data_IF_141173491504
#
_entry.id   IF_141173491504
#
_cell.length_a   1.000
_cell.length_b   1.000
_cell.length_c   1.000
_cell.angle_alpha   90.00
_cell.angle_beta   90.00
_cell.angle_gamma   90.00
#
_symmetry.space_group_name_H-M   'P 1'
#
loop_
_entity.id
_entity.type
_entity.pdbx_description
1 polymer ?
#
# COMPACT_ATOMS: atom_id res chain seq x y z
N UNK A 1 -6.87 -47.06 -5.61
CA UNK A 1 -5.66 -47.53 -6.33
C UNK A 1 -6.34 -46.56 -8.10
N UNK A 2 -5.86 -45.42 -8.40
CA UNK A 2 -4.58 -45.09 -7.88
C UNK A 2 -4.78 -43.66 -9.31
N UNK A 3 -4.17 -42.62 -9.52
CA UNK A 3 -3.33 -41.62 -8.69
C UNK A 3 -3.28 -40.50 -8.96
N UNK A 4 -3.40 -39.11 -8.39
CA UNK A 4 -2.36 -37.92 -9.16
C UNK A 4 -2.75 -37.19 -10.50
N UNK A 5 -4.11 -36.23 -9.87
CA UNK A 5 -3.96 -35.14 -10.38
C UNK A 5 -2.64 -34.04 -10.21
N UNK A 6 -1.48 -34.23 -10.64
CA UNK A 6 -0.62 -33.49 -10.28
C UNK A 6 -0.83 -31.72 -10.17
N UNK A 7 -0.61 -31.24 -9.22
CA UNK A 7 -0.84 -29.67 -8.96
C UNK A 7 0.46 -29.32 -9.72
N UNK A 8 0.45 -29.18 -10.82
CA UNK A 8 1.68 -27.96 -11.78
C UNK A 8 1.24 -27.00 -11.25
N UNK A 9 1.75 -26.33 -10.06
CA UNK A 9 1.64 -25.34 -9.97
C UNK A 9 2.47 -24.44 -10.73
N UNK A 10 1.41 -23.69 -11.84
CA UNK A 10 1.79 -22.28 -12.72
C UNK A 10 1.99 -21.25 -11.77
N UNK A 11 3.57 -20.74 -11.25
CA UNK A 11 3.85 -19.30 -11.18
C UNK A 11 3.57 -18.76 -11.96
N UNK A 12 2.15 -18.21 -10.98
CA UNK A 12 1.87 -16.88 -12.23
C UNK A 12 2.59 -15.66 -11.53
N UNK A 13 2.94 -14.98 -12.87
CA UNK A 13 3.50 -13.38 -12.02
C UNK A 13 2.74 -11.99 -12.66
N UNK A 14 2.18 -11.42 -11.88
CA UNK A 14 1.61 -10.42 -11.79
C UNK A 14 2.85 -9.33 -13.04
N UNK A 15 2.07 -8.90 -13.73
CA UNK A 15 2.60 -7.85 -14.33
C UNK A 15 2.93 -6.41 -14.00
N UNK A 16 3.76 -5.93 -14.40
CA UNK A 16 4.02 -4.24 -14.24
C UNK A 16 3.04 -3.83 -14.86
N UNK A 17 1.72 -3.63 -14.79
CA UNK A 17 0.94 -3.04 -16.29
C UNK A 17 0.59 -1.79 -16.23
N UNK A 18 1.14 -0.87 -14.89
CA UNK A 18 1.08 0.85 -15.24
C UNK A 18 2.22 1.52 -15.29
N UNK A 19 3.41 0.57 -15.79
CA UNK A 19 4.69 0.96 -16.51
C UNK A 19 4.48 1.64 -17.51
N UNK A 20 5.41 2.50 -17.88
CA UNK A 20 5.18 3.51 -19.26
C UNK A 20 4.27 4.48 -19.19
N UNK A 21 3.30 4.44 -18.25
CA UNK A 21 2.26 5.74 -18.19
C UNK A 21 2.14 6.11 -16.62
N UNK A 22 2.10 5.36 -15.93
CA UNK A 22 1.96 6.14 -14.24
C UNK A 22 3.88 6.70 -13.71
N UNK A 23 4.68 5.38 -14.03
CA UNK A 23 5.84 5.61 -14.15
C UNK A 23 6.86 4.57 -15.16
N UNK A 24 8.21 5.34 -15.00
CA UNK A 24 9.28 5.12 -16.09
C UNK A 24 8.76 3.41 -16.23
N UNK A 25 9.11 2.68 -17.65
CA UNK A 25 9.35 1.74 -18.16
C UNK A 25 10.62 0.84 -17.85
N UNK A 26 11.28 2.72 -18.43
CA UNK A 26 12.96 2.07 -18.53
C UNK A 26 13.49 1.87 -16.79
N UNK A 27 14.03 0.84 -17.02
CA UNK A 27 14.71 0.31 -15.38
C UNK A 27 15.84 0.84 -15.43
N UNK A 28 16.62 1.71 -16.03
CA UNK A 28 17.39 2.65 -15.56
C UNK A 28 16.90 3.99 -15.20
N UNK A 29 16.12 4.80 -15.86
CA UNK A 29 15.42 5.99 -15.80
C UNK A 29 14.76 5.79 -14.08
N UNK A 30 13.88 4.77 -14.08
CA UNK A 30 13.01 4.57 -12.93
C UNK A 30 14.09 4.55 -11.56
N UNK A 31 14.86 3.38 -11.78
CA UNK A 31 15.94 3.61 -10.69
C UNK A 31 16.37 4.76 -10.52
N UNK A 32 17.20 5.57 -11.41
CA UNK A 32 17.73 7.19 -11.22
C UNK A 32 17.02 7.95 -10.28
N UNK A 33 15.43 7.86 -10.87
CA UNK A 33 14.52 8.85 -10.49
C UNK A 33 13.98 8.23 -9.24
N UNK A 34 14.16 6.81 -8.54
CA UNK A 34 13.91 6.52 -7.43
C UNK A 34 14.89 7.23 -6.41
N UNK A 35 16.33 6.99 -6.81
CA UNK A 35 17.41 6.84 -6.08
C UNK A 35 17.56 8.51 -5.75
N UNK A 36 17.02 9.15 -6.37
CA UNK A 36 17.66 10.68 -6.40
C UNK A 36 16.36 11.53 -5.91
N UNK A 37 15.11 10.73 -5.46
CA UNK A 37 14.10 11.66 -4.67
C UNK A 37 14.37 10.89 -3.40
N UNK A 38 14.76 9.47 -2.75
CA UNK A 38 15.21 8.97 -1.97
C UNK A 38 16.45 9.74 -1.15
N UNK A 39 17.53 10.12 -2.06
CA UNK A 39 18.76 11.06 -1.51
C UNK A 39 17.66 12.38 -1.19
N UNK A 40 17.04 12.95 -1.88
CA UNK A 40 16.11 14.15 -1.44
C UNK A 40 15.63 14.30 -0.05
N UNK A 41 15.30 12.82 0.22
CA UNK A 41 14.32 12.98 1.55
C UNK A 41 15.48 13.02 3.01
N UNK A 42 16.86 12.94 2.39
CA UNK A 42 17.57 13.14 3.36
C UNK A 42 17.89 11.85 4.26
N UNK A 43 17.92 11.89 5.47
CA UNK A 43 18.26 11.08 6.80
C UNK A 43 16.98 10.30 6.93
N UNK A 44 17.26 9.03 6.82
CA UNK A 44 15.85 8.44 8.17
C UNK A 44 15.62 9.75 9.82
N UNK A 45 14.15 9.15 9.61
CA UNK A 45 14.39 9.46 11.16
C UNK A 45 13.75 9.08 12.58
N UNK A 46 14.71 9.22 13.18
CA UNK A 46 14.06 8.39 14.40
C UNK A 46 14.58 6.76 14.21
N UNK A 47 13.80 5.71 15.33
CA UNK A 47 13.86 4.02 14.94
C UNK A 47 13.14 3.55 13.70
N UNK A 48 14.12 2.83 12.93
CA UNK A 48 13.24 2.21 11.93
C UNK A 48 11.64 2.13 12.03
N UNK A 49 11.73 2.53 10.71
CA UNK A 49 9.75 2.60 10.82
C UNK A 49 9.16 0.45 10.18
N UNK A 50 7.88 0.88 11.54
CA UNK A 50 7.17 -0.25 11.28
C UNK A 50 6.17 -0.51 10.25
N UNK A 51 5.65 0.66 9.92
CA UNK A 51 4.83 0.70 8.75
C UNK A 51 5.20 2.35 8.44
N UNK A 52 4.83 2.81 7.01
CA UNK A 52 4.59 3.71 6.80
C UNK A 52 3.21 3.90 5.94
N UNK A 53 3.23 4.88 5.34
CA UNK A 53 1.60 5.49 4.61
C UNK A 53 2.08 6.13 3.54
N UNK A 54 1.76 5.94 2.56
CA UNK A 54 3.07 6.42 1.01
C UNK A 54 1.24 6.51 0.01
N UNK A 55 1.81 7.54 -0.89
CA UNK A 55 0.43 7.74 -2.03
C UNK A 55 0.91 6.65 -3.26
N UNK A 56 -0.37 6.89 -4.10
CA UNK A 56 -0.02 6.12 -5.27
C UNK A 56 -0.62 6.81 -6.20
N UNK A 57 -0.58 8.07 -6.63
CA UNK A 57 -0.52 8.40 -7.25
C UNK A 57 0.67 8.69 -8.58
N UNK A 58 0.74 8.85 -9.82
CA UNK A 58 1.52 8.76 -10.84
C UNK A 58 3.17 9.00 -10.32
N UNK A 59 4.27 8.26 -10.77
CA UNK A 59 5.17 9.28 -9.99
C UNK A 59 6.02 11.06 -10.31
N UNK A 60 5.33 11.16 -11.23
CA UNK A 60 5.61 12.41 -12.02
C UNK A 60 4.89 13.64 -10.96
N UNK A 61 4.11 13.12 -10.04
CA UNK A 61 3.17 13.73 -8.99
C UNK A 61 3.70 13.39 -7.43
N UNK A 62 3.87 12.13 -7.22
CA UNK A 62 3.80 12.26 -5.85
C UNK A 62 5.45 11.26 -5.34
N UNK A 63 6.25 10.93 -6.67
CA UNK A 63 7.11 10.26 -6.29
C UNK A 63 8.28 10.95 -5.42
N UNK A 64 8.78 12.35 -5.46
CA UNK A 64 9.48 12.69 -4.14
C UNK A 64 8.64 12.54 -2.61
N UNK A 65 7.40 13.03 -2.26
CA UNK A 65 6.31 12.75 -1.62
C UNK A 65 6.71 11.26 -1.14
N UNK A 66 6.59 10.23 -1.66
CA UNK A 66 6.70 8.95 -1.50
C UNK A 66 8.16 8.36 -0.68
N UNK A 67 9.07 8.94 -1.66
CA UNK A 67 10.53 9.00 -0.98
C UNK A 67 10.60 9.14 0.34
N UNK A 68 9.89 10.25 1.13
CA UNK A 68 9.96 10.28 2.44
C UNK A 68 9.30 9.19 3.41
N UNK A 69 8.63 8.93 3.14
CA UNK A 69 8.13 7.59 4.00
C UNK A 69 8.82 6.55 3.45
N UNK A 70 9.08 6.13 2.25
CA UNK A 70 10.23 4.73 1.48
C UNK A 70 11.96 5.18 2.52
N UNK A 71 12.21 6.81 2.69
CA UNK A 71 13.37 6.49 3.18
C UNK A 71 13.48 6.46 4.80
N UNK A 72 12.35 5.81 5.66
CA UNK A 72 12.28 5.03 6.91
C UNK A 72 12.49 4.36 7.32
N UNK A 73 12.58 3.61 6.27
CA UNK A 73 12.73 1.86 6.22
C UNK A 73 14.44 1.49 6.38
N UNK A 74 14.42 0.55 7.18
CA UNK A 74 15.46 -0.25 7.35
C UNK A 74 15.49 -1.38 6.92
N UNK A 75 16.90 -1.71 5.48
CA UNK A 75 15.93 -2.98 4.70
C UNK A 75 16.29 -4.24 5.69
N UNK A 76 17.69 -4.16 6.65
CA UNK A 76 18.54 -5.46 7.16
C UNK A 76 17.68 -6.22 7.60
N UNK A 77 16.70 -6.03 8.40
CA UNK A 77 15.62 -6.33 9.08
C UNK A 77 14.70 -6.63 8.86
N UNK A 78 13.73 -6.44 7.88
CA UNK A 78 12.90 -6.43 7.09
C UNK A 78 12.64 -7.91 6.23
N UNK A 79 11.93 -9.06 6.91
CA UNK A 79 11.85 -10.14 6.27
C UNK A 79 10.26 -9.98 5.22
N UNK A 80 9.71 -9.33 5.79
CA UNK A 80 8.07 -9.27 5.09
C UNK A 80 7.73 -7.98 4.78
N UNK A 81 6.97 -7.32 3.93
CA UNK A 81 6.54 -6.36 3.53
C UNK A 81 5.07 -6.56 3.29
N UNK A 82 3.90 -6.15 3.91
CA UNK A 82 2.44 -6.30 4.26
C UNK A 82 2.30 -4.86 3.02
N UNK A 83 1.69 -4.95 2.36
CA UNK A 83 1.18 -4.22 0.93
C UNK A 83 0.14 -3.87 0.76
N UNK A 84 -0.68 -2.96 1.79
CA UNK A 84 -2.30 -2.54 1.80
C UNK A 84 -2.55 -1.49 1.04
N UNK A 85 -3.36 -2.01 -0.34
CA UNK A 85 -4.21 -0.93 -0.93
C UNK A 85 -5.60 -0.72 -1.53
N UNK A 86 -6.04 0.49 -1.72
CA UNK A 86 -7.46 0.40 -1.69
C UNK A 86 -7.68 -0.28 -3.13
N UNK A 87 -9.02 -0.87 -3.15
CA UNK A 87 -9.47 -1.24 -4.43
C UNK A 87 -10.33 -0.09 -5.46
N UNK A 88 -9.95 0.54 -6.40
CA UNK A 88 -10.77 1.32 -7.47
C UNK A 88 -11.26 0.43 -9.03
N UNK A 89 -10.65 -0.85 -8.85
CA UNK A 89 -10.97 -1.59 -9.74
C UNK A 89 -12.99 -2.05 -9.49
N UNK A 90 -12.64 -2.32 -8.75
CA UNK A 90 -13.95 -4.06 -8.37
C UNK A 90 -14.40 -3.15 -6.53
N UNK A 91 -15.96 -3.83 -6.60
CA UNK A 91 -16.67 -3.40 -5.49
C UNK A 91 -15.86 -4.69 -4.69
N UNK A 92 -15.51 -4.77 -3.90
CA UNK A 92 -14.60 -5.55 -2.34
C UNK A 92 -15.28 -5.18 -1.05
N UNK A 93 -16.34 -6.41 -0.54
CA UNK A 93 -16.67 -5.75 0.68
C UNK A 93 -15.71 -6.08 1.87
N UNK A 94 -14.49 -7.09 1.67
CA UNK A 94 -13.53 -7.22 2.23
C UNK A 94 -12.30 -6.81 1.80
N UNK A 95 -11.00 -7.59 1.86
CA UNK A 95 -10.07 -7.82 1.36
C UNK A 95 -9.56 -9.21 0.80
N UNK A 96 -8.70 -8.79 -0.24
CA UNK A 96 -8.34 -9.62 -1.55
C UNK A 96 -6.84 -10.02 -1.23
N UNK A 97 -6.19 -11.40 -1.66
CA UNK A 97 -5.13 -11.67 -1.99
C UNK A 97 -4.86 -12.41 -3.77
N UNK A 98 -3.18 -11.92 -3.54
CA UNK A 98 -3.03 -12.38 -5.00
C UNK A 98 -2.73 -14.17 -5.42
N UNK A 99 -3.62 -14.18 -6.68
CA UNK A 99 -2.88 -15.73 -6.94
C UNK A 99 -1.64 -16.10 -7.49
N UNK A 100 -0.70 -14.80 -7.67
CA UNK A 100 0.33 -15.18 -8.48
C UNK A 100 1.52 -15.23 -7.22
N UNK A 101 2.55 -15.61 -7.65
CA UNK A 101 4.06 -15.92 -6.79
C UNK A 101 4.65 -14.64 -6.91
N UNK A 102 4.61 -14.11 -7.65
CA UNK A 102 5.65 -12.75 -7.99
C UNK A 102 4.79 -11.72 -8.80
N UNK A 103 5.42 -10.40 -8.07
CA UNK A 103 4.90 -8.76 -8.73
C UNK A 103 6.27 -8.63 -9.62
N UNK A 104 5.70 -8.34 -11.20
CA UNK A 104 7.03 -7.65 -11.64
C UNK A 104 6.99 -6.26 -11.35
N UNK A 105 8.19 -5.80 -11.15
CA UNK A 105 8.15 -4.56 -11.79
C UNK A 105 9.83 -4.35 -12.26
N UNK A 106 10.22 -3.24 -13.13
CA UNK A 106 11.24 -2.71 -13.91
C UNK A 106 12.63 -2.99 -13.70
N UNK A 107 12.64 -2.74 -12.06
CA UNK A 107 13.94 -2.78 -11.21
C UNK A 107 13.96 -4.77 -11.29
N UNK A 108 12.76 -4.99 -10.61
CA UNK A 108 13.10 -6.71 -9.70
C UNK A 108 11.64 -7.27 -10.37
N UNK A 109 11.77 -8.79 -10.19
CA UNK A 109 10.67 -9.34 -9.69
C UNK A 109 10.73 -9.56 -7.98
N UNK A 110 9.14 -8.83 -7.60
CA UNK A 110 8.64 -9.09 -6.33
C UNK A 110 8.93 -10.86 -5.82
N UNK A 111 9.17 -11.12 -4.81
CA UNK A 111 8.78 -12.72 -4.19
C UNK A 111 7.27 -12.76 -3.52
N UNK A 112 6.12 -12.99 -3.91
CA UNK A 112 4.78 -12.82 -2.95
C UNK A 112 5.09 -14.01 -2.26
N UNK A 113 4.90 -13.96 -0.60
CA UNK A 113 4.59 -14.85 0.52
C UNK A 113 3.32 -15.68 0.72
N UNK A 114 3.66 -16.41 -0.22
CA UNK A 114 2.27 -17.13 -0.79
C UNK A 114 2.16 -18.12 0.89
N UNK A 115 2.34 -18.39 1.53
CA UNK A 115 2.04 -19.03 2.64
C UNK A 115 1.58 -18.32 3.69
N UNK A 116 1.79 -16.60 3.83
CA UNK A 116 1.21 -15.96 4.39
C UNK A 116 -0.38 -15.66 3.67
N UNK A 117 -0.20 -15.83 2.97
CA UNK A 117 -1.78 -15.47 2.17
C UNK A 117 -2.56 -16.74 1.92
N UNK A 118 -2.40 -17.96 2.11
CA UNK A 118 -2.81 -19.03 2.50
C UNK A 118 -3.20 -18.94 4.05
N UNK A 119 -2.55 -18.96 5.20
CA UNK A 119 -2.72 -18.27 6.76
C UNK A 119 -3.90 -17.02 6.61
N UNK A 120 -3.81 -16.58 5.95
CA UNK A 120 -4.96 -15.32 5.97
C UNK A 120 -6.34 -15.69 5.36
N UNK A 121 -5.78 -16.15 3.96
CA UNK A 121 -7.34 -16.78 3.46
C UNK A 121 -8.32 -18.15 4.65
N UNK A 122 -6.86 -18.74 5.75
CA UNK A 122 -7.61 -19.25 6.39
C UNK A 122 -7.96 -18.93 7.15
N UNK A 123 -8.03 -17.87 7.63
CA UNK A 123 -8.71 -16.99 8.78
C UNK A 123 -10.00 -17.02 9.16
N UNK A 124 -10.59 -17.45 10.59
CA UNK A 124 -12.13 -17.18 10.79
C UNK A 124 -12.67 -15.65 11.15
N UNK A 125 -11.84 -14.94 11.06
CA UNK A 125 -12.16 -13.84 12.15
C UNK A 125 -12.77 -12.41 10.92
N UNK A 126 -12.21 -12.56 9.73
CA UNK A 126 -12.67 -12.14 8.88
C UNK A 126 -12.33 -12.80 7.37
N UNK A 127 -13.69 -12.83 6.10
CA UNK A 127 -13.01 -13.77 5.01
C UNK A 127 -12.16 -12.80 3.89
N UNK A 128 -11.37 -13.57 3.62
CA UNK A 128 -10.42 -12.96 2.32
C UNK A 128 -10.72 -13.47 1.32
N UNK A 129 -10.84 -13.15 -0.06
CA UNK A 129 -10.98 -13.03 -1.51
C UNK A 129 -9.59 -13.44 -2.45
N UNK A 130 -10.13 -14.72 -3.16
CA UNK A 130 -8.91 -14.22 -4.26
C UNK A 130 -8.70 -13.27 -5.49
N UNK A 131 -7.82 -13.05 -5.56
CA UNK A 131 -8.10 -11.87 -6.68
C UNK A 131 -8.01 -12.55 -8.57
N UNK A 132 -9.01 -11.78 -8.66
CA UNK A 132 -8.74 -12.47 -9.75
C UNK A 132 -7.86 -11.56 -10.75
N UNK A 133 -6.78 -12.23 -11.95
CA UNK A 133 -5.79 -11.46 -12.34
C UNK A 133 -5.93 -10.41 -13.37
N UNK A 134 -6.92 -10.06 -14.06
CA UNK A 134 -7.58 -9.36 -14.74
C UNK A 134 -7.59 -8.00 -14.05
N UNK A 135 -8.21 -7.95 -12.74
CA UNK A 135 -8.95 -7.00 -12.10
C UNK A 135 -7.27 -6.38 -11.23
N UNK A 136 -6.59 -7.06 -10.63
CA UNK A 136 -5.54 -7.35 -10.01
C UNK A 136 -4.46 -6.19 -10.72
N UNK A 137 -4.29 -7.20 -11.96
CA UNK A 137 -3.44 -6.01 -13.04
C UNK A 137 -3.91 -4.75 -13.50
N UNK A 138 -5.21 -4.72 -13.39
CA UNK A 138 -6.07 -3.13 -13.67
C UNK A 138 -5.99 -2.44 -12.63
N UNK A 139 -5.59 -2.55 -11.49
CA UNK A 139 -5.30 -1.87 -9.79
C UNK A 139 -4.19 -1.59 -10.11
N UNK A 140 -3.77 0.12 -9.33
CA UNK A 140 -2.49 0.51 -9.40
C UNK A 140 -2.21 0.81 -7.91
N UNK A 141 -2.74 0.38 -7.11
CA UNK A 141 -2.59 1.27 -5.70
C UNK A 141 -1.85 0.22 -4.76
N UNK A 142 -1.46 -0.82 -5.23
CA UNK A 142 -0.68 -2.00 -4.58
C UNK A 142 0.53 -1.58 -5.77
N UNK A 143 0.60 -1.49 -7.20
CA UNK A 143 1.63 -1.42 -7.91
C UNK A 143 2.42 0.20 -7.74
N UNK A 144 1.76 1.26 -7.47
CA UNK A 144 2.77 2.19 -7.15
C UNK A 144 3.64 2.04 -6.22
N UNK A 145 3.47 1.16 -5.15
CA UNK A 145 4.40 0.80 -4.07
C UNK A 145 5.32 -0.49 -4.57
N UNK A 146 5.62 -1.13 -5.44
CA UNK A 146 5.91 -2.24 -6.01
C UNK A 146 8.00 -1.46 -6.50
N UNK A 147 7.57 -0.91 -7.07
CA UNK A 147 8.92 -0.26 -7.69
C UNK A 147 10.09 0.52 -6.63
N UNK A 148 9.62 1.20 -5.66
CA UNK A 148 9.44 1.86 -4.28
C UNK A 148 10.38 0.37 -3.31
N UNK A 149 9.35 -0.11 -2.96
CA UNK A 149 9.99 -1.44 -2.27
C UNK A 149 11.17 -2.41 -3.02
N UNK A 150 11.28 -2.11 -4.43
CA UNK A 150 12.49 -3.08 -4.98
C UNK A 150 13.60 -2.28 -4.77
N UNK A 151 13.31 -1.15 -4.64
CA UNK A 151 14.78 0.02 -4.86
C UNK A 151 15.46 0.05 -3.65
N UNK A 152 14.73 0.25 -2.24
CA UNK A 152 15.00 0.00 -0.81
C UNK A 152 15.33 -1.09 -0.51
N UNK A 153 14.91 -2.04 -1.08
CA UNK A 153 15.46 -3.53 -0.96
C UNK A 153 16.60 -3.85 -1.66
N UNK A 154 16.85 -3.17 -3.18
CA UNK A 154 17.97 -3.59 -3.73
C UNK A 154 18.76 -4.34 -3.32
N UNK A 155 19.46 -4.00 -1.82
CA UNK A 155 21.46 -4.45 -1.68
C UNK A 155 20.75 -5.75 -0.62
N UNK A 156 19.64 -5.85 -0.29
CA UNK A 156 19.46 -7.32 -0.07
C UNK A 156 19.15 -8.83 -0.78
N UNK A 157 19.40 -9.83 -0.21
CA UNK A 157 19.65 -11.08 -1.18
C UNK A 157 18.47 -11.42 -1.90
N UNK A 158 18.06 -11.68 -2.75
CA UNK A 158 16.90 -12.27 -4.33
C UNK A 158 16.28 -13.62 -2.80
N UNK A 159 15.27 -13.30 -2.63
CA UNK A 159 14.25 -14.10 -1.43
C UNK A 159 14.46 -13.85 0.16
N UNK A 160 15.83 -13.02 0.22
CA UNK A 160 15.72 -12.90 1.52
C UNK A 160 14.75 -11.93 2.46
N UNK A 161 13.62 -11.68 1.39
CA UNK A 161 12.69 -10.93 1.78
C UNK A 161 11.38 -11.28 0.91
N UNK A 162 10.34 -11.09 1.48
CA UNK A 162 8.94 -11.47 0.49
C UNK A 162 8.32 -10.40 0.54
N UNK A 163 6.87 -9.91 -0.41
CA UNK A 163 5.93 -9.47 -0.28
C UNK A 163 4.35 -9.83 0.27
N UNK A 164 3.48 -9.70 0.96
CA UNK A 164 2.27 -9.60 1.05
C UNK A 164 0.81 -8.97 0.60
N UNK A 165 0.82 -8.72 -0.87
CA UNK A 165 -0.03 -7.85 -0.97
C UNK A 165 -1.64 -8.15 -0.75
N UNK A 166 -2.18 -6.98 -0.09
CA UNK A 166 -3.74 -7.16 0.48
C UNK A 166 -3.96 -5.94 -0.12
N UNK A 167 -4.72 -6.47 -0.95
CA UNK A 167 -6.34 -5.34 -1.93
C UNK A 167 -7.48 -5.15 -0.90
N UNK A 168 -7.35 -3.77 -0.25
CA UNK A 168 -8.47 -3.63 0.84
C UNK A 168 -10.07 -2.75 0.09
N UNK A 169 -10.91 -3.52 0.19
CA UNK A 169 -11.99 -2.90 -0.60
C UNK A 169 -12.69 -1.75 0.75
N UNK A 170 -14.29 -1.85 0.57
CA UNK A 170 -14.77 -0.88 1.07
C UNK A 170 -15.61 -1.36 2.78
N UNK A 171 -14.55 -1.52 3.43
CA UNK A 171 -14.83 -2.03 5.16
C UNK A 171 -15.81 -1.12 5.86
N UNK A 172 -17.09 -2.14 6.64
CA UNK A 172 -17.43 -1.12 7.39
C UNK A 172 -16.78 -1.15 8.89
N UNK A 173 -16.85 -0.46 10.16
CA UNK A 173 -15.95 -0.21 11.12
C UNK A 173 -15.89 -1.87 12.22
N UNK A 174 -16.99 -2.02 11.91
CA UNK A 174 -16.69 -3.98 12.56
C UNK A 174 -15.65 -5.02 11.85
N UNK A 175 -16.27 -4.93 10.28
CA UNK A 175 -14.92 -5.40 9.38
C UNK A 175 -13.55 -5.06 9.74
N UNK A 176 -13.01 -3.60 9.27
CA UNK A 176 -11.61 -2.69 10.12
C UNK A 176 -11.26 -3.07 11.29
N UNK A 177 -12.22 -3.15 12.37
CA UNK A 177 -11.35 -4.03 13.51
C UNK A 177 -11.66 -5.41 13.63
N UNK A 178 -12.15 -6.83 12.68
CA UNK A 178 -12.10 -7.64 12.31
C UNK A 178 -10.45 -7.41 11.48
N UNK A 179 -10.11 -7.18 10.95
CA UNK A 179 -9.05 -7.17 9.97
C UNK A 179 -7.44 -6.63 10.44
N UNK A 180 -7.90 -5.43 11.79
CA UNK A 180 -6.92 -5.14 12.87
C UNK A 180 -6.30 -6.07 13.55
N UNK A 181 -7.55 -6.85 13.78
CA UNK A 181 -7.21 -8.15 14.74
C UNK A 181 -6.25 -9.14 14.03
N UNK A 182 -6.67 -9.25 12.99
CA UNK A 182 -6.04 -10.48 12.02
C UNK A 182 -4.54 -9.73 12.04
N UNK A 183 -3.99 -8.36 11.66
CA UNK A 183 -2.89 -7.98 11.43
C UNK A 183 -1.92 -8.09 12.17
N UNK A 184 -2.46 -7.81 13.52
CA UNK A 184 -1.93 -6.76 14.56
C UNK A 184 -0.94 -8.00 14.96
N UNK A 185 -1.20 -9.60 15.47
CA UNK A 185 0.39 -10.32 15.20
C UNK A 185 1.23 -10.48 13.95
N UNK A 186 1.26 -9.84 13.04
CA UNK A 186 1.75 -9.35 11.97
C UNK A 186 2.70 -8.13 12.60
N UNK A 187 1.96 -6.94 13.11
CA UNK A 187 2.42 -5.82 13.61
C UNK A 187 3.31 -6.01 14.62
N UNK A 188 3.27 -6.88 15.35
CA UNK A 188 3.60 -7.06 16.52
C UNK A 188 5.46 -7.68 16.41
N UNK A 189 5.45 -8.49 15.06
CA UNK A 189 6.97 -8.74 14.71
C UNK A 189 7.88 -7.75 14.16
N UNK A 190 8.75 -7.67 14.74
CA UNK A 190 9.53 -6.54 14.18
C UNK A 190 10.48 -6.73 12.64
N UNK A 191 10.24 -8.09 12.11
CA UNK A 191 10.51 -8.35 11.15
C UNK A 191 9.67 -8.03 9.89
N UNK A 192 8.61 -7.70 10.56
CA UNK A 192 7.69 -7.22 9.56
C UNK A 192 7.42 -5.51 8.83
N UNK A 193 7.11 -5.14 7.81
CA UNK A 193 7.04 -3.57 7.44
C UNK A 193 5.58 -3.66 7.23
N UNK A 194 4.80 -2.31 7.08
CA UNK A 194 3.89 -2.63 6.78
C UNK A 194 3.85 -1.17 5.62
N UNK A 195 3.27 -1.27 4.47
CA UNK A 195 3.20 -0.16 3.43
C UNK A 195 2.02 -0.47 3.36
N UNK A 196 1.54 1.26 4.20
CA UNK A 196 -0.23 1.58 4.10
C UNK A 196 -0.36 2.50 2.22
N UNK A 197 -0.85 1.94 1.47
CA UNK A 197 -1.06 2.95 0.24
C UNK A 197 -2.70 4.09 0.48
N UNK A 198 -2.20 5.00 0.35
CA UNK A 198 -3.21 6.13 0.19
C UNK A 198 -2.37 7.80 -0.62
N UNK A 199 -3.71 7.94 -0.79
CA UNK A 199 -3.74 9.30 -0.92
C UNK A 199 -4.64 10.38 -0.24
N UNK A 200 -4.28 11.40 -0.07
CA UNK A 200 -4.94 12.20 0.59
C UNK A 200 -6.24 13.48 0.23
N UNK A 201 -6.89 14.08 0.09
CA UNK A 201 -7.94 15.04 -0.64
C UNK A 201 -7.98 15.27 -1.92
N UNK A 202 -8.95 14.59 -2.16
CA UNK A 202 -8.95 14.61 -3.88
C UNK A 202 -10.59 15.50 -3.69
N UNK A 203 -10.00 17.00 -4.17
CA UNK A 203 -10.78 18.20 -4.04
C UNK A 203 -11.21 18.35 -5.53
N UNK A 204 -12.75 18.78 -5.93
CA UNK A 204 -12.69 19.33 -7.04
C UNK A 204 -14.31 18.72 -7.58
N UNK A 205 -14.69 19.31 -8.47
CA UNK A 205 -16.02 18.78 -9.17
C UNK A 205 -16.06 17.52 -9.47
N UNK A 206 -14.85 17.31 -10.63
CA UNK A 206 -14.75 15.83 -10.88
C UNK A 206 -14.91 14.66 -9.74
N UNK A 207 -14.49 14.88 -8.51
CA UNK A 207 -14.59 14.29 -7.22
C UNK A 207 -15.74 14.55 -6.48
N UNK A 208 -16.72 14.82 -7.04
CA UNK A 208 -18.08 15.66 -5.98
C UNK A 208 -17.49 15.90 -4.34
N UNK A 209 -16.25 16.46 -4.56
CA UNK A 209 -16.25 16.76 -3.24
C UNK A 209 -15.19 18.57 -3.09
N UNK A 210 -15.77 19.39 -2.66
CA UNK A 210 -15.21 21.20 -2.95
C UNK A 210 -16.04 21.68 -1.66
N UNK A 211 -15.07 20.99 -0.19
CA UNK A 211 -15.30 21.74 0.90
C UNK A 211 -14.41 23.33 0.51
N UNK A 212 -15.27 24.49 1.05
CA UNK A 212 -14.57 25.65 1.23
C UNK A 212 -15.28 26.63 1.62
N UNK A 213 -14.68 27.00 3.16
CA UNK A 213 -15.65 27.97 3.21
C UNK A 213 -14.92 29.39 3.59
N UNK A 214 -15.65 30.20 2.33
CA UNK A 214 -15.32 31.82 2.08
C UNK A 214 -15.04 32.68 3.00
N UNK A 215 -15.32 32.10 4.60
CA UNK A 215 -15.54 33.07 5.75
C UNK A 215 -13.96 32.97 6.11
N UNK A 216 -13.52 31.77 6.05
CA UNK A 216 -12.19 31.45 6.75
C UNK A 216 -10.93 32.64 6.06
N UNK A 217 -11.28 33.20 4.79
CA UNK A 217 -10.23 34.15 4.41
C UNK A 217 -8.83 33.41 3.85
N UNK A 218 -8.96 32.40 3.48
CA UNK A 218 -7.72 31.70 3.14
C UNK A 218 -8.22 31.40 1.80
N UNK A 219 -7.23 31.47 1.20
CA UNK A 219 -7.11 30.54 -0.34
C UNK A 219 -7.37 29.05 -0.53
N UNK A 220 -8.48 27.92 -1.04
CA UNK A 220 -8.59 26.83 -0.86
C UNK A 220 -7.60 25.53 -0.83
N UNK A 221 -6.35 25.88 -1.24
CA UNK A 221 -5.67 25.19 -1.12
C UNK A 221 -5.13 24.83 0.12
N UNK A 222 -4.75 26.02 1.06
CA UNK A 222 -4.88 26.37 2.74
C UNK A 222 -5.88 25.78 3.51
N UNK A 223 -6.42 25.84 2.73
CA UNK A 223 -8.05 24.81 3.84
C UNK A 223 -7.99 23.36 3.46
N UNK A 224 -7.69 22.79 2.18
CA UNK A 224 -6.99 21.41 2.21
C UNK A 224 -6.26 21.19 3.04
N UNK A 225 -5.29 21.93 2.75
CA UNK A 225 -3.73 21.32 3.62
C UNK A 225 -4.38 20.92 4.97
N UNK A 226 -5.11 22.60 5.91
CA UNK A 226 -5.49 22.15 6.93
C UNK A 226 -6.49 20.81 7.37
N UNK A 227 -7.05 20.88 6.20
CA UNK A 227 -7.99 19.58 6.42
C UNK A 227 -7.21 18.48 6.27
N UNK A 228 -6.32 18.40 5.65
CA UNK A 228 -5.41 16.75 5.62
C UNK A 228 -4.30 16.82 6.65
N UNK A 229 -4.15 18.05 7.18
CA UNK A 229 -2.97 17.90 8.87
C UNK A 229 -4.04 17.42 9.60
N UNK A 230 -5.14 17.78 9.67
CA UNK A 230 -6.65 17.04 10.44
C UNK A 230 -6.31 15.76 10.42
N UNK A 231 -6.35 15.24 9.83
CA UNK A 231 -6.83 13.65 8.87
C UNK A 231 -5.22 12.89 9.27
N UNK A 232 -4.02 13.63 9.48
CA UNK A 232 -2.60 13.23 9.42
C UNK A 232 -2.42 13.33 11.17
N UNK A 233 -3.13 14.30 12.02
CA UNK A 233 -2.64 14.62 13.36
C UNK A 233 -3.87 13.26 14.03
N UNK A 234 -4.80 12.89 13.41
CA UNK A 234 -5.72 11.78 14.21
C UNK A 234 -4.99 10.13 13.75
N UNK A 235 -4.33 10.37 12.63
CA UNK A 235 -3.77 8.85 12.46
C UNK A 235 -2.30 9.19 13.62
N UNK A 236 -1.60 10.07 13.72
CA UNK A 236 -0.18 10.45 14.47
C UNK A 236 -0.93 9.83 16.00
N UNK A 237 -2.59 10.25 16.21
CA UNK A 237 -2.67 10.19 17.73
C UNK A 237 -2.73 8.82 17.74
N UNK A 238 -2.96 8.11 16.75
CA UNK A 238 -3.02 6.24 16.71
C UNK A 238 -4.56 6.14 18.07
N UNK A 239 -5.59 6.63 17.06
CA UNK A 239 -6.89 6.59 17.91
C UNK A 239 -7.71 6.31 16.85
N UNK A 240 -8.20 4.62 16.38
CA UNK A 240 -9.32 4.89 15.28
C UNK A 240 -10.55 5.42 15.32
N UNK A 241 -10.92 5.41 16.63
CA UNK A 241 -12.60 6.42 16.67
C UNK A 241 -12.31 7.90 16.38
N UNK A 242 -11.00 8.41 16.74
CA UNK A 242 -11.05 9.80 16.35
C UNK A 242 -10.92 9.88 14.90
N UNK A 243 -10.27 9.03 14.05
CA UNK A 243 -9.98 9.25 12.60
C UNK A 243 -11.09 8.58 12.18
N UNK A 244 -11.72 8.12 12.07
CA UNK A 244 -13.24 7.64 11.97
C UNK A 244 -14.33 8.50 11.92
N UNK A 245 -14.54 9.37 13.01
CA UNK A 245 -14.99 10.55 12.73
C UNK A 245 -14.92 11.88 12.02
N UNK A 246 -13.05 11.89 11.81
CA UNK A 246 -12.72 13.11 10.82
C UNK A 246 -12.60 12.20 9.08
N UNK A 247 -12.95 10.96 8.83
CA UNK A 247 -12.81 10.30 7.55
C UNK A 247 -13.63 10.27 6.58
N UNK A 248 -15.30 11.02 7.13
CA UNK A 248 -16.14 10.97 6.49
C UNK A 248 -16.34 12.15 5.34
N UNK A 249 -15.08 13.12 5.26
CA UNK A 249 -14.79 13.97 4.58
C UNK A 249 -13.43 14.11 3.88
N UNK A 250 -12.84 12.74 3.80
CA UNK A 250 -11.05 12.80 3.29
C UNK A 250 -10.20 11.47 2.70
N UNK A 251 -10.47 10.52 3.52
CA UNK A 251 -9.37 9.26 3.27
C UNK A 251 -9.96 7.91 2.42
N UNK A 252 -8.90 7.51 1.52
CA UNK A 252 -9.22 6.25 0.85
C UNK A 252 -8.46 4.73 1.98
N UNK A 253 -8.07 5.39 3.40
CA UNK A 253 -7.67 4.85 4.33
C UNK A 253 -8.57 3.83 5.06
N UNK A 254 -8.44 2.71 4.69
CA UNK A 254 -9.79 1.69 4.57
C UNK A 254 -9.55 0.91 5.96
N UNK A 255 -8.12 0.80 6.76
CA UNK A 255 -8.00 0.24 8.08
C UNK A 255 -7.51 0.69 9.26
N UNK A 256 -8.29 1.17 10.22
CA UNK A 256 -7.11 1.85 11.22
C UNK A 256 -6.09 0.81 11.63
N UNK A 257 -4.69 1.05 11.50
CA UNK A 257 -3.86 -0.07 12.38
C UNK A 257 -3.72 0.77 13.68
N UNK A 258 -4.22 0.81 14.98
CA UNK A 258 -3.79 0.57 16.40
C UNK A 258 -4.95 0.51 16.40
#
# INVERSE_FOLDING_TARGET
MDCNGSSSGHHRIRQASHAGSWYSDDARELDRQLAEWLERAGQAQGQPARAIISPHAGYTYCGETAAYAFKQIVPDRVKRVFVLGPSHVVFLGGCALTTCSKYRTPLADLIVDTDINNELMASREASFEWMGLRNEEAEHSLEMQMPFIAKVMEHRPIGSYKIVPVLVGSLSTARQISYGKIFAKYVADPQNLFVISSDFCHWGNRFRYTPNDPSSGRPIHEQIANLDQRGMDAIAALDPPVFSEKRRTQFVVEIPFV
#
